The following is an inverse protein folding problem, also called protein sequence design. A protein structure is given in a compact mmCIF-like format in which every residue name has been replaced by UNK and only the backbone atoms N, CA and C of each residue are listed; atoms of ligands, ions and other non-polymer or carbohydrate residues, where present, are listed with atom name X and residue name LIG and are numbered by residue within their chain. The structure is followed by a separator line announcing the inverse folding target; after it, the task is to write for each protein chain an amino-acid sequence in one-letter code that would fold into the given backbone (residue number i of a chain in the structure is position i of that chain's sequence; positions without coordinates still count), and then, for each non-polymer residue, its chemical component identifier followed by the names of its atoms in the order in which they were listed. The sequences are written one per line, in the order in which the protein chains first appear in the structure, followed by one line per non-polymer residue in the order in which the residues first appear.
data_IF_351178994091
#
_entry.id   IF_351178994091
#
_cell.length_a   1.000
_cell.length_b   1.000
_cell.length_c   1.000
_cell.angle_alpha   90.00
_cell.angle_beta   90.00
_cell.angle_gamma   90.00
#
_symmetry.space_group_name_H-M   'P 1'
#
loop_
_entity.id
_entity.type
_entity.pdbx_description
1 polymer ?
#
# COMPACT_ATOMS: atom_id res chain seq x y z
N UNK A 1 -13.77 -7.52 -8.01
CA UNK A 1 -14.61 -7.59 -7.28
C UNK A 1 -14.40 -9.23 -6.22
N UNK A 2 -14.61 -9.97 -7.30
CA UNK A 2 -15.28 -11.51 -7.44
C UNK A 2 -13.97 -12.29 -6.60
N UNK A 3 -12.64 -11.85 -7.18
CA UNK A 3 -11.61 -11.91 -6.64
C UNK A 3 -10.82 -11.69 -4.79
N UNK A 4 -11.69 -10.39 -5.23
CA UNK A 4 -11.20 -10.37 -3.20
C UNK A 4 -12.37 -11.55 -2.11
N UNK A 5 -11.38 -12.84 -2.13
CA UNK A 5 -11.79 -13.51 -1.15
C UNK A 5 -11.82 -13.21 -0.02
N UNK A 6 -12.18 -14.98 1.09
CA UNK A 6 -11.52 -14.20 2.48
C UNK A 6 -10.50 -15.53 2.85
N UNK A 7 -9.58 -15.53 1.93
CA UNK A 7 -8.29 -16.31 1.93
C UNK A 7 -7.06 -15.93 1.34
N UNK A 8 -7.41 -16.24 -0.14
CA UNK A 8 -6.23 -16.02 -0.91
C UNK A 8 -5.51 -14.28 -0.46
N UNK A 9 -7.15 -13.04 -1.20
CA UNK A 9 -7.03 -12.09 -0.90
C UNK A 9 -6.35 -11.47 0.70
N UNK A 10 -6.41 -11.58 1.75
CA UNK A 10 -6.05 -11.18 2.91
C UNK A 10 -4.77 -11.78 3.01
N UNK A 11 -3.97 -12.82 2.28
CA UNK A 11 -3.06 -13.55 2.38
C UNK A 11 -1.70 -13.00 1.74
N UNK A 12 -2.23 -13.13 0.32
CA UNK A 12 -1.48 -13.14 -1.05
C UNK A 12 -0.98 -11.27 -1.06
N UNK A 13 -1.55 -10.67 -0.79
CA UNK A 13 -2.09 -9.14 -0.93
C UNK A 13 -0.77 -8.44 0.05
N UNK A 14 -0.95 -8.57 1.32
CA UNK A 14 0.11 -8.42 2.31
C UNK A 14 1.48 -8.93 2.27
N UNK A 15 1.53 -9.94 1.87
CA UNK A 15 2.89 -10.33 1.84
C UNK A 15 3.64 -9.54 0.75
N UNK A 16 2.88 -9.33 -0.62
CA UNK A 16 3.43 -8.96 -1.93
C UNK A 16 3.55 -7.33 -1.49
N UNK A 17 2.75 -6.90 -0.93
CA UNK A 17 2.58 -5.12 -0.59
C UNK A 17 4.26 -4.53 0.46
N UNK A 18 4.16 -5.57 1.23
CA UNK A 18 5.10 -5.13 2.26
C UNK A 18 6.76 -4.68 1.92
N UNK A 19 6.76 -5.35 0.73
CA UNK A 19 8.22 -5.24 0.14
C UNK A 19 8.74 -4.09 0.21
N UNK A 20 7.73 -2.87 -1.22
CA UNK A 20 8.34 -1.75 -1.26
C UNK A 20 8.23 -0.59 0.22
N UNK A 21 7.44 -0.66 0.61
CA UNK A 21 7.18 -0.04 1.77
C UNK A 21 8.06 -0.20 2.70
N UNK A 22 8.90 -1.61 3.24
CA UNK A 22 9.97 -1.77 3.47
C UNK A 22 10.81 -1.34 3.60
N UNK A 23 11.23 -1.22 1.94
CA UNK A 23 12.50 -1.19 1.82
C UNK A 23 12.46 0.49 1.58
N UNK A 24 11.27 1.40 1.31
CA UNK A 24 10.90 3.11 1.43
C UNK A 24 11.05 3.61 3.10
N UNK A 25 10.60 2.87 3.90
CA UNK A 25 10.43 3.00 5.34
C UNK A 25 11.78 2.77 5.70
N UNK A 26 13.15 2.05 4.98
CA UNK A 26 14.47 2.09 5.60
C UNK A 26 14.80 3.22 5.41
N UNK A 27 15.18 3.45 3.69
CA UNK A 27 15.66 4.81 2.83
C UNK A 27 15.23 6.54 3.41
N UNK A 28 14.10 6.99 3.43
CA UNK A 28 13.52 7.57 4.16
C UNK A 28 13.79 7.79 5.46
N UNK A 29 13.55 6.38 6.61
CA UNK A 29 13.80 6.44 7.93
C UNK A 29 15.82 7.18 8.32
N UNK A 30 16.26 5.92 7.94
CA UNK A 30 17.82 5.85 7.82
C UNK A 30 18.76 7.58 7.49
N UNK A 31 18.54 7.91 6.06
CA UNK A 31 18.47 9.48 5.41
C UNK A 31 18.20 10.47 5.84
N UNK A 32 17.08 10.86 6.16
CA UNK A 32 16.34 11.90 6.54
C UNK A 32 15.86 11.84 7.86
N UNK A 33 15.50 11.00 8.60
CA UNK A 33 14.64 10.30 9.54
C UNK A 33 13.02 10.83 9.49
N UNK A 34 12.26 10.63 8.70
CA UNK A 34 11.20 11.07 8.19
C UNK A 34 10.04 9.89 8.38
N UNK A 35 9.47 9.58 8.74
CA UNK A 35 8.53 8.67 8.95
C UNK A 35 7.79 8.47 8.17
N UNK A 36 7.48 8.60 6.91
CA UNK A 36 6.72 8.49 6.36
C UNK A 36 6.64 7.62 4.95
N UNK A 37 8.05 6.85 5.15
CA UNK A 37 8.43 5.93 3.78
C UNK A 37 7.19 5.30 3.54
N UNK A 38 6.47 4.13 4.47
CA UNK A 38 5.31 2.87 3.82
C UNK A 38 4.10 3.87 2.98
N UNK A 39 4.10 4.87 3.53
CA UNK A 39 2.78 5.95 3.42
C UNK A 39 2.73 6.35 1.97
N UNK A 40 3.94 6.88 1.59
CA UNK A 40 4.82 7.52 -0.25
C UNK A 40 4.56 6.31 -0.51
N UNK A 41 5.00 5.38 -0.57
CA UNK A 41 4.26 4.31 -1.77
C UNK A 41 2.83 3.54 -1.72
N UNK A 42 2.33 3.19 -0.54
CA UNK A 42 1.43 3.15 -0.78
C UNK A 42 0.41 3.95 -1.52
N UNK A 43 0.20 5.31 -1.41
CA UNK A 43 -0.25 6.38 -1.99
C UNK A 43 -0.21 6.54 -3.37
N UNK A 44 1.40 6.50 -3.67
CA UNK A 44 1.97 6.16 -5.10
C UNK A 44 1.23 5.24 -6.19
N UNK A 45 0.83 3.99 -5.55
CA UNK A 45 0.77 3.10 -6.06
C UNK A 45 -0.94 3.04 -5.75
N UNK A 46 -1.38 3.35 -5.37
CA UNK A 46 -3.06 3.57 -5.36
C UNK A 46 -3.57 5.01 -6.33
N UNK A 47 -2.33 6.16 -6.14
CA UNK A 47 -3.29 6.72 -7.17
C UNK A 47 -2.94 6.19 -8.86
N UNK A 48 -1.93 5.24 -8.72
CA UNK A 48 -1.69 4.81 -10.08
C UNK A 48 -2.52 4.28 -10.47
N UNK A 49 -3.11 2.85 -9.21
CA UNK A 49 -4.14 1.87 -9.48
C UNK A 49 -5.67 2.77 -9.75
N UNK A 50 -5.72 3.83 -9.06
CA UNK A 50 -7.05 4.51 -9.58
C UNK A 50 -7.04 5.33 -10.69
N UNK A 51 -6.04 5.96 -11.36
CA UNK A 51 -5.38 6.59 -12.45
C UNK A 51 -6.14 5.80 -13.77
N UNK A 52 -5.36 4.64 -13.78
CA UNK A 52 -6.14 3.07 -14.57
C UNK A 52 -7.48 2.40 -14.51
N UNK A 53 -7.89 2.69 -13.40
CA UNK A 53 -9.17 2.00 -13.22
C UNK A 53 -10.37 3.49 -13.70
N UNK A 54 -10.25 4.45 -13.84
CA UNK A 54 -10.98 5.04 -14.12
C UNK A 54 -10.64 5.29 -15.72
N UNK A 55 -9.56 5.45 -15.90
CA UNK A 55 -9.11 5.62 -17.39
C UNK A 55 -9.10 4.84 -18.23
N UNK A 56 -8.90 3.79 -18.52
CA UNK A 56 -8.37 2.42 -19.05
C UNK A 56 -9.63 1.45 -18.88
N UNK A 57 -10.09 1.09 -17.48
CA UNK A 57 -11.14 0.12 -17.15
C UNK A 57 -12.65 0.55 -17.28
N UNK A 58 -12.48 2.01 -16.59
CA UNK A 58 -13.83 2.45 -16.77
C UNK A 58 -13.98 3.48 -18.68
N UNK A 59 -12.59 4.18 -18.18
CA UNK A 59 -12.83 5.22 -19.67
C UNK A 59 -13.16 4.60 -21.10
N UNK A 60 -12.35 3.26 -21.36
CA UNK A 60 -11.87 2.79 -22.53
C UNK A 60 -13.18 1.37 -22.79
N UNK A 61 -12.55 0.76 -21.92
CA UNK A 61 -13.75 -0.70 -21.77
C UNK A 61 -14.58 -0.72 -21.14
N UNK A 62 -15.24 0.35 -20.29
CA UNK A 62 -16.14 0.54 -19.76
C UNK A 62 -16.94 -0.56 -18.63
N UNK A 63 -15.88 -1.09 -18.17
CA UNK A 63 -16.10 -1.54 -16.95
C UNK A 63 -16.51 -1.00 -15.54
N UNK A 64 -17.52 -1.47 -14.65
CA UNK A 64 -18.19 -0.58 -14.14
C UNK A 64 -17.54 -0.40 -13.03
N UNK A 65 -16.97 0.62 -11.91
CA UNK A 65 -16.07 0.74 -11.16
C UNK A 65 -15.74 0.09 -9.90
N UNK A 66 -17.30 -0.52 -9.31
CA UNK A 66 -17.29 -1.43 -8.25
C UNK A 66 -17.09 -2.29 -8.59
N UNK A 67 -16.87 -2.68 -10.20
CA UNK A 67 -15.59 -4.60 -9.90
C UNK A 67 -14.44 -4.10 -10.20
N UNK A 68 -13.77 -3.13 -10.41
CA UNK A 68 -12.73 -2.99 -10.59
C UNK A 68 -12.18 -2.06 -9.59
N UNK A 69 -12.69 -1.57 -8.41
CA UNK A 69 -11.65 -0.74 -7.28
C UNK A 69 -10.85 -1.18 -6.52
N UNK A 70 -9.75 -0.56 -6.25
CA UNK A 70 -8.41 -1.43 -5.50
C UNK A 70 -8.63 -1.58 -4.41
N UNK A 71 -7.76 -1.76 -3.66
CA UNK A 71 -7.57 -2.13 -2.17
C UNK A 71 -7.22 -1.10 -1.31
N UNK A 72 -7.92 -1.05 -0.32
CA UNK A 72 -7.68 0.35 0.58
C UNK A 72 -6.28 -0.54 1.07
N UNK A 73 -5.17 0.37 1.48
CA UNK A 73 -4.00 0.16 2.05
C UNK A 73 -3.40 1.04 2.63
N UNK A 74 -3.90 2.31 2.30
CA UNK A 74 -3.62 3.58 3.16
C UNK A 74 -3.38 3.52 4.99
N UNK A 75 -4.44 2.41 5.56
CA UNK A 75 -4.23 2.31 6.67
C UNK A 75 -3.49 1.07 7.30
N UNK A 76 -2.97 0.35 6.46
CA UNK A 76 -2.08 -0.59 6.93
C UNK A 76 -0.79 0.10 6.84
N UNK A 77 -0.09 1.12 5.59
CA UNK A 77 0.58 2.05 5.53
C UNK A 77 1.37 3.09 7.02
N UNK A 78 -0.05 4.02 7.24
CA UNK A 78 0.14 4.28 8.06
C UNK A 78 0.47 3.44 9.83
N UNK A 79 0.12 2.63 10.03
CA UNK A 79 0.18 1.95 11.00
C UNK A 79 1.54 1.76 11.02
N UNK A 80 2.12 1.10 10.00
CA UNK A 80 3.44 0.54 10.18
C UNK A 80 4.71 2.30 10.27
N UNK A 81 4.28 3.30 9.72
CA UNK A 81 4.91 4.26 10.01
C UNK A 81 4.85 4.96 11.19
N UNK A 82 3.50 4.73 12.10
CA UNK A 82 3.70 5.82 13.04
C UNK A 82 4.17 4.12 14.13
N UNK A 83 4.49 2.68 14.06
CA UNK A 83 5.18 2.16 14.72
C UNK A 83 6.11 2.49 14.79
N UNK A 84 6.99 2.71 13.52
CA UNK A 84 8.51 3.54 12.92
C UNK A 84 8.90 4.58 13.71
N UNK A 85 7.79 5.80 13.57
CA UNK A 85 7.81 6.88 14.36
C UNK A 85 7.71 6.60 15.68
N UNK A 86 7.15 5.62 16.73
CA UNK A 86 7.17 5.67 18.09
C UNK A 86 8.02 4.94 18.59
N UNK A 87 8.72 4.03 17.75
CA UNK A 87 9.66 3.01 18.44
C UNK A 87 11.24 3.62 17.85
N UNK A 88 11.17 4.07 16.96
CA UNK A 88 12.20 4.86 16.45
C UNK A 88 13.59 3.05 16.03
N UNK A 89 12.91 2.30 15.96
CA UNK A 89 13.70 1.13 15.79
C UNK A 89 13.25 -0.14 14.78
N UNK A 90 13.60 -0.20 13.39
CA UNK A 90 13.52 -0.84 12.22
C UNK A 90 13.39 -2.78 12.84
N UNK A 91 14.03 -2.34 13.89
CA UNK A 91 13.91 -4.14 14.33
C UNK A 91 12.37 -4.39 15.18
N UNK A 92 11.85 -3.29 15.83
CA UNK A 92 10.46 -3.60 16.03
C UNK A 92 9.53 -3.41 15.39
N UNK A 93 9.72 -2.55 14.14
CA UNK A 93 8.64 -2.18 13.07
C UNK A 93 8.03 -3.37 12.33
N UNK A 94 9.25 -3.98 12.25
CA UNK A 94 9.34 -5.62 11.63
C UNK A 94 8.94 -6.71 12.09
N UNK A 95 8.53 -6.72 13.63
CA UNK A 95 8.01 -8.29 14.31
C UNK A 95 6.60 -7.52 14.62
#
# INVERSE_FOLDING_TARGET
VDWKDRRFWPTVLPIMLVTFPAAAQYYFWENFRLPFGATFLCLALLTGEWIDRYVSFWGWTFFPITLCWPTSLIPMALYLDIVLLLSKSLSITRI
#
